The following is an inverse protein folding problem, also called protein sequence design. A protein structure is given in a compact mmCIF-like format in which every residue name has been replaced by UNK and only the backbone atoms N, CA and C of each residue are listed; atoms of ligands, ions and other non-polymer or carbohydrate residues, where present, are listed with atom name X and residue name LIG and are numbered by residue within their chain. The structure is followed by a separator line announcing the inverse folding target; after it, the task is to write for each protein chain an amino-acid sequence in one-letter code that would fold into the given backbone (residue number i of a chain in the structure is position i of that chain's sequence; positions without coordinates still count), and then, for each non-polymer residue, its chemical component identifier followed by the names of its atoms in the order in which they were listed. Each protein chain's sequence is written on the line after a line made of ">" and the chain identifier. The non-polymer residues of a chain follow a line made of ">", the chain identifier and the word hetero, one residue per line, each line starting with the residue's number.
data_IF_348462705607
#
_entry.id   IF_348462705607
#
_cell.length_a   1.000
_cell.length_b   1.000
_cell.length_c   1.000
_cell.angle_alpha   90.00
_cell.angle_beta   90.00
_cell.angle_gamma   90.00
#
_symmetry.space_group_name_H-M   'P 1'
#
loop_
_entity.id
_entity.type
_entity.pdbx_description
1 polymer ?
#
# COMPACT_ATOMS: atom_id res chain seq x y z
N UNK A 1 29.86 10.54 14.44
CA UNK A 1 28.93 9.44 13.70
C UNK A 1 28.61 9.23 12.20
N UNK A 2 29.46 8.99 11.96
CA UNK A 2 29.30 8.94 10.41
C UNK A 2 28.61 7.72 9.78
N UNK A 3 27.68 7.86 9.12
CA UNK A 3 26.76 6.88 8.32
C UNK A 3 27.70 6.88 7.03
N UNK A 4 28.26 5.77 6.39
CA UNK A 4 28.45 5.42 5.54
C UNK A 4 27.22 4.85 4.65
N UNK A 5 26.44 5.72 3.55
CA UNK A 5 25.24 5.09 2.98
C UNK A 5 26.10 3.73 1.69
N UNK A 6 25.73 2.75 2.04
CA UNK A 6 26.31 1.55 1.02
C UNK A 6 25.42 2.06 0.04
N UNK A 7 25.62 3.02 -1.07
CA UNK A 7 25.13 2.83 -2.51
C UNK A 7 25.99 2.24 -3.28
N UNK A 8 24.93 1.27 -3.92
CA UNK A 8 25.78 0.69 -5.53
C UNK A 8 25.38 1.31 -6.43
N UNK A 9 26.36 1.44 -7.03
CA UNK A 9 26.29 2.13 -8.64
C UNK A 9 25.85 1.46 -9.43
N UNK A 10 25.45 -0.40 -9.19
CA UNK A 10 25.21 -0.85 -9.97
C UNK A 10 23.64 -1.10 -10.62
N UNK A 11 23.01 -0.84 -11.63
CA UNK A 11 21.98 -0.82 -12.00
C UNK A 11 20.79 -1.55 -11.39
N UNK A 12 21.59 -3.03 -11.43
CA UNK A 12 20.44 -4.19 -11.08
C UNK A 12 20.58 -4.39 -9.49
N UNK A 13 21.39 -3.47 -8.40
CA UNK A 13 21.35 -3.66 -7.26
C UNK A 13 20.28 -2.51 -7.31
N UNK A 14 20.64 -1.72 -7.68
CA UNK A 14 19.68 -0.21 -7.44
C UNK A 14 17.76 -0.65 -7.51
N UNK A 15 17.73 -1.66 -8.89
CA UNK A 15 16.15 -2.04 -9.43
C UNK A 15 16.04 -2.87 -7.99
N UNK A 16 16.86 -3.60 -7.70
CA UNK A 16 16.09 -4.71 -6.61
C UNK A 16 16.06 -3.47 -5.07
N UNK A 17 16.84 -3.06 -4.74
CA UNK A 17 16.38 -2.09 -3.81
C UNK A 17 15.48 -1.61 -3.95
N UNK A 18 15.05 -0.97 -4.92
CA UNK A 18 13.81 -0.52 -5.30
C UNK A 18 12.32 -1.43 -5.05
N UNK A 19 12.81 -2.98 -5.32
CA UNK A 19 11.67 -3.79 -5.24
C UNK A 19 11.50 -3.91 -3.74
N UNK A 20 12.86 -3.99 -2.70
CA UNK A 20 12.65 -4.34 -1.72
C UNK A 20 11.42 -3.68 -0.64
N UNK A 21 11.99 -1.71 -1.15
CA UNK A 21 11.39 -0.98 -0.36
C UNK A 21 10.00 -0.64 -0.36
N UNK A 22 9.30 -1.24 -2.29
CA UNK A 22 8.33 -1.38 -2.14
C UNK A 22 7.49 -2.10 -1.59
N UNK A 23 8.00 -3.51 -1.31
CA UNK A 23 7.48 -4.70 -0.41
C UNK A 23 7.35 -4.35 0.58
N UNK A 24 8.36 -3.28 1.58
CA UNK A 24 8.55 -3.06 2.65
C UNK A 24 7.13 -2.15 2.76
N UNK A 25 7.00 -1.02 2.26
CA UNK A 25 5.68 -0.23 2.48
C UNK A 25 4.89 -0.93 2.28
N UNK A 26 4.58 -1.72 1.28
CA UNK A 26 3.00 -2.77 1.32
C UNK A 26 2.80 -3.64 2.59
N UNK A 27 4.13 -3.86 2.83
CA UNK A 27 3.48 -5.03 4.37
C UNK A 27 3.70 -3.65 5.40
N UNK A 28 3.98 -2.64 5.50
CA UNK A 28 4.27 -1.63 6.72
C UNK A 28 2.60 -1.05 7.00
N UNK A 29 1.74 -1.24 5.42
CA UNK A 29 0.51 -0.92 5.32
C UNK A 29 -0.34 -1.48 6.04
N UNK A 30 0.25 -3.07 5.56
CA UNK A 30 -0.85 -4.01 6.52
C UNK A 30 -0.93 -4.40 7.40
N UNK A 31 0.34 -3.92 8.33
CA UNK A 31 0.64 -3.48 9.62
C UNK A 31 -0.45 -2.73 10.27
N UNK A 32 -0.26 -1.40 9.93
CA UNK A 32 -0.74 -0.39 10.18
C UNK A 32 -2.25 0.18 10.14
N UNK A 33 -2.56 -0.61 8.96
CA UNK A 33 -4.08 -0.58 8.79
C UNK A 33 -5.00 -1.65 9.50
N UNK A 34 -4.25 -2.75 10.13
CA UNK A 34 -4.64 -3.98 10.93
C UNK A 34 -4.74 -3.38 12.16
N UNK A 35 -3.65 -2.36 12.53
CA UNK A 35 -3.64 -1.68 14.18
C UNK A 35 -4.86 -0.64 14.19
N UNK A 36 -4.89 -0.01 13.50
CA UNK A 36 -6.01 1.00 13.03
C UNK A 36 -7.46 0.40 13.34
N UNK A 37 -7.29 -0.72 12.41
CA UNK A 37 -8.73 -0.80 12.40
C UNK A 37 -9.27 -1.41 13.72
N UNK A 38 -8.41 -1.94 14.37
CA UNK A 38 -8.71 -2.49 15.56
C UNK A 38 -8.60 -1.74 16.58
N UNK A 39 -7.73 -0.59 16.60
CA UNK A 39 -8.02 0.08 18.08
C UNK A 39 -8.05 1.16 17.81
N UNK A 40 -7.87 2.13 16.62
CA UNK A 40 -8.24 3.72 16.01
C UNK A 40 -8.72 4.15 14.96
N UNK A 41 -9.75 3.55 14.76
CA UNK A 41 -10.66 3.75 13.54
C UNK A 41 -11.04 4.79 12.80
N UNK A 42 -10.91 6.09 13.51
CA UNK A 42 -10.72 7.70 12.93
C UNK A 42 -9.18 7.99 12.20
N UNK A 43 -8.42 6.92 12.53
CA UNK A 43 -6.94 7.40 11.80
C UNK A 43 -7.15 6.50 10.42
N UNK A 44 -7.81 5.23 10.36
CA UNK A 44 -8.12 4.51 8.91
C UNK A 44 -8.27 5.43 7.36
N UNK A 45 -8.93 6.85 7.74
CA UNK A 45 -9.07 7.51 6.47
C UNK A 45 -7.78 8.19 5.80
N UNK A 46 -6.98 8.23 6.95
CA UNK A 46 -5.72 9.15 6.44
C UNK A 46 -4.81 8.12 6.42
N UNK A 47 -4.75 7.42 6.82
CA UNK A 47 -3.79 5.83 6.62
C UNK A 47 -4.16 5.52 5.23
N UNK A 48 -5.43 5.18 4.55
CA UNK A 48 -5.71 4.50 3.70
C UNK A 48 -5.58 5.92 2.41
N UNK A 49 -5.80 6.74 3.05
CA UNK A 49 -5.23 8.07 1.83
C UNK A 49 -4.00 8.05 1.56
N UNK A 50 -3.39 7.91 2.35
CA UNK A 50 -1.74 7.82 1.65
C UNK A 50 -1.47 6.95 1.09
N UNK A 51 -2.18 5.71 1.15
CA UNK A 51 -1.70 4.19 0.73
C UNK A 51 -2.32 4.57 -1.17
N UNK A 52 -3.66 4.93 -0.63
CA UNK A 52 -4.04 5.31 -2.35
C UNK A 52 -3.36 6.22 -3.04
N UNK A 53 -2.54 7.36 -2.72
CA UNK A 53 -2.04 8.22 -3.49
C UNK A 53 -0.45 7.54 -3.88
N UNK A 54 0.62 6.64 -2.67
CA UNK A 54 1.25 6.05 -2.95
C UNK A 54 0.94 4.82 -4.31
N UNK A 55 0.04 3.90 -4.07
CA UNK A 55 0.17 3.40 -5.10
C UNK A 55 -0.31 3.74 -6.51
N UNK A 56 -1.75 5.21 -6.50
CA UNK A 56 -1.45 5.82 -7.92
C UNK A 56 -0.32 6.46 -8.59
N UNK A 57 0.57 6.50 -7.36
CA UNK A 57 2.46 6.92 -8.05
C UNK A 57 2.88 5.52 -8.61
N UNK A 58 2.74 4.40 -8.53
CA UNK A 58 3.66 2.95 -8.37
C UNK A 58 4.40 3.10 -7.45
N UNK A 59 4.31 3.42 -6.61
CA UNK A 59 5.33 3.36 -4.87
C UNK A 59 4.88 1.94 -4.16
N UNK A 60 3.93 1.77 -4.56
CA UNK A 60 3.40 0.45 -3.96
C UNK A 60 3.03 -0.51 -5.09
N UNK A 61 3.69 -1.59 -5.04
CA UNK A 61 3.58 -2.94 -6.52
C UNK A 61 2.53 -3.98 -5.83
N UNK A 62 2.45 -3.66 -4.33
CA UNK A 62 2.01 -5.43 -4.21
C UNK A 62 0.98 -5.75 -3.36
N UNK A 63 -0.61 -4.52 -4.15
CA UNK A 63 -1.67 -4.27 -3.17
C UNK A 63 -2.30 -5.58 -3.29
N UNK A 64 -2.27 -6.62 -3.74
CA UNK A 64 -2.59 -7.51 -3.26
C UNK A 64 -2.29 -8.31 -1.97
N UNK A 65 -1.02 -8.29 -1.35
CA UNK A 65 -0.61 -9.04 0.35
C UNK A 65 -1.54 -7.79 0.75
N UNK A 66 -2.14 -6.93 0.94
CA UNK A 66 -2.77 -6.18 1.60
C UNK A 66 -4.49 -5.97 1.34
N UNK A 67 -4.80 -6.74 0.21
CA UNK A 67 -6.26 -6.94 0.20
C UNK A 67 -7.03 -7.85 1.86
N UNK A 68 -6.47 -8.82 2.25
CA UNK A 68 -7.40 -9.07 3.34
C UNK A 68 -7.80 -8.28 3.81
N UNK A 69 -6.48 -7.02 4.37
CA UNK A 69 -7.02 -6.23 5.75
C UNK A 69 -8.13 -5.01 5.11
N UNK A 70 -8.03 -4.90 3.74
CA UNK A 70 -8.88 -4.21 2.70
C UNK A 70 -10.37 -4.98 3.25
N UNK A 71 -10.26 -5.85 2.94
CA UNK A 71 -11.66 -6.54 2.53
C UNK A 71 -12.27 -5.60 4.10
N UNK A 72 -11.63 -6.52 4.99
CA UNK A 72 -11.82 -6.26 6.93
C UNK A 72 -12.28 -5.23 7.09
N UNK A 73 -11.78 -4.37 6.36
CA UNK A 73 -11.95 -2.80 6.72
C UNK A 73 -13.35 -2.70 6.11
N UNK A 74 -13.22 -2.87 5.00
CA UNK A 74 -14.77 -2.80 3.60
C UNK A 74 -15.90 -3.62 4.52
N UNK A 75 -15.87 -4.71 4.94
CA UNK A 75 -16.91 -5.57 5.89
C UNK A 75 -17.35 -4.70 7.40
N UNK A 76 -16.59 -4.38 8.06
CA UNK A 76 -16.77 -3.66 9.40
C UNK A 76 -17.63 -2.20 8.96
N UNK A 77 -19.13 -2.67 9.38
CA UNK A 77 -19.75 -1.43 9.45
C UNK A 77 -20.30 -0.87 11.12
N UNK A 78 -18.86 -0.35 11.68
CA UNK A 78 -18.87 0.28 12.49
C UNK A 78 -17.68 1.50 12.27
N UNK A 79 -16.92 1.00 10.92
CA UNK A 79 -15.85 2.01 10.03
C UNK A 79 -16.48 2.68 9.43
N UNK A 80 -16.44 3.85 8.95
CA UNK A 80 -17.33 5.24 8.48
C UNK A 80 -17.28 4.59 7.35
N UNK A 81 -18.31 5.17 6.49
CA UNK A 81 -18.80 4.63 5.38
C UNK A 81 -17.27 5.16 4.02
N UNK A 82 -17.37 5.77 4.14
CA UNK A 82 -15.88 7.08 3.33
C UNK A 82 -14.84 6.33 3.26
N UNK A 83 -14.02 5.40 4.56
CA UNK A 83 -12.95 4.62 5.02
C UNK A 83 -13.70 3.16 3.89
N UNK A 84 -14.73 2.76 4.15
CA UNK A 84 -14.68 1.28 3.69
C UNK A 84 -15.00 1.82 1.72
N UNK A 85 -15.92 2.66 1.38
CA UNK A 85 -15.53 3.47 0.15
C UNK A 85 -14.22 3.19 -0.35
N UNK A 86 -12.63 3.69 -0.31
CA UNK A 86 -11.44 3.68 -0.28
C UNK A 86 -10.83 2.56 0.12
N UNK A 87 -11.10 1.63 0.96
CA UNK A 87 -10.46 0.48 0.87
C UNK A 87 -11.49 -0.93 0.06
N UNK A 88 -12.73 -0.27 -0.72
CA UNK A 88 -13.15 -0.72 -2.16
C UNK A 88 -12.75 -0.48 -3.29
N UNK A 89 -12.34 1.03 -3.46
CA UNK A 89 -10.84 1.45 -4.16
C UNK A 89 -9.72 1.00 -4.56
N UNK A 90 -9.07 1.07 -3.79
CA UNK A 90 -7.91 0.49 -3.44
C UNK A 90 -7.73 -0.77 -4.04
N UNK A 91 -8.70 -2.19 -3.17
CA UNK A 91 -8.51 -3.42 -4.02
C UNK A 91 -9.26 -3.21 -5.40
N UNK A 92 -9.80 -2.47 -5.67
CA UNK A 92 -10.69 -1.96 -7.41
C UNK A 92 -9.16 -1.61 -8.28
N UNK A 93 -8.18 -1.20 -7.76
CA UNK A 93 -6.81 -0.39 -8.42
C UNK A 93 -6.27 -1.76 -9.02
N UNK A 94 -6.39 -2.76 -8.44
CA UNK A 94 -5.93 -3.94 -9.00
C UNK A 94 -6.63 -5.69 -10.10
N UNK A 95 -6.49 -5.27 -10.90
CA UNK A 95 -6.97 -6.83 -11.40
C UNK A 95 -6.18 -6.48 -12.70
N UNK A 96 -4.74 -6.63 -12.77
CA UNK A 96 -3.85 -6.85 -13.66
C UNK A 96 -3.91 -5.98 -15.21
N UNK A 97 -4.25 -4.82 -15.00
CA UNK A 97 -4.06 -3.90 -16.01
C UNK A 97 -4.47 -2.62 -15.22
N UNK A 98 -4.14 -1.82 -15.91
CA UNK A 98 -4.74 -1.26 -17.37
C UNK A 98 -3.17 -1.24 -18.66
N UNK A 99 -3.52 -2.93 -18.83
CA UNK A 99 -2.79 -3.37 -20.38
C UNK A 99 -1.32 -2.58 -20.74
N UNK A 100 -0.53 -3.42 -20.13
CA UNK A 100 0.88 -3.76 -21.63
C UNK A 100 0.57 -3.39 -22.86
N UNK A 101 0.81 -2.22 -23.43
CA UNK A 101 0.50 -2.06 -25.19
C UNK A 101 -0.89 -1.57 -25.34
N UNK A 102 -1.19 -0.28 -25.55
CA UNK A 102 -1.56 -0.49 -26.39
C UNK A 102 -0.87 0.20 -27.64
N UNK A 103 -1.30 -0.84 -28.90
CA UNK A 103 0.04 -0.87 -29.93
C UNK A 103 -0.40 0.94 -30.47
#
# INVERSE_FOLDING_TARGET
>A
TSAEYNYSSVPAVQQLTMIFQSVGATLEYGRRLTYFHRYQKLALDDELKRMEDQARRGEITELQAVKPVLQQIYDDSSVMNVVRARALRIMDMNPAASAGNRR
#
